data_IF_034661121497
#
_entry.id   IF_034661121497
#
_cell.length_a   1.000
_cell.length_b   1.000
_cell.length_c   1.000
_cell.angle_alpha   90.00
_cell.angle_beta   90.00
_cell.angle_gamma   90.00
#
_symmetry.space_group_name_H-M   'P 1'
#
loop_
_entity.id
_entity.type
_entity.pdbx_description
1 polymer ?
#
# COMPACT_ATOMS: atom_id res chain seq x y z
N UNK A 1 28.04 54.52 -2.71
CA UNK A 1 27.17 53.76 -3.16
C UNK A 1 27.37 53.11 -3.87
N UNK A 2 27.56 51.65 -3.72
CA UNK A 2 27.16 50.85 -4.46
C UNK A 2 27.19 49.75 -3.92
N UNK A 3 25.95 48.32 -4.11
CA UNK A 3 26.04 47.42 -2.98
C UNK A 3 26.57 46.45 -3.06
N UNK A 4 27.57 45.28 -1.97
CA UNK A 4 27.23 44.61 -2.43
C UNK A 4 26.50 43.39 -2.32
N UNK A 5 26.18 43.01 -3.64
CA UNK A 5 24.76 41.82 -3.89
C UNK A 5 25.97 40.58 -3.07
N UNK A 6 25.11 40.28 -2.02
CA UNK A 6 25.10 39.15 -0.93
C UNK A 6 24.20 38.20 -2.08
N UNK A 7 25.04 37.33 -2.51
CA UNK A 7 24.05 36.23 -3.33
C UNK A 7 23.89 35.20 -2.76
N UNK A 8 22.58 35.31 -1.93
CA UNK A 8 21.46 34.42 -1.08
C UNK A 8 21.74 33.25 -1.81
N UNK A 9 22.49 32.24 -1.85
CA UNK A 9 22.90 30.50 -1.87
C UNK A 9 21.41 29.96 -1.45
N UNK A 10 20.73 30.20 -2.15
CA UNK A 10 19.74 28.86 -2.37
C UNK A 10 20.62 27.69 -2.98
N UNK A 11 20.64 26.67 -1.46
CA UNK A 11 20.89 25.22 -1.49
C UNK A 11 19.62 24.57 -1.69
N UNK A 12 19.81 24.68 -3.44
CA UNK A 12 19.43 23.83 -4.11
C UNK A 12 19.42 22.08 -3.38
N UNK A 13 18.58 22.17 -2.30
CA UNK A 13 18.57 20.25 -1.49
C UNK A 13 17.81 19.41 -2.88
N UNK A 14 18.44 18.95 -3.49
CA UNK A 14 18.02 18.35 -4.87
C UNK A 14 18.70 16.64 -3.90
N UNK A 15 18.37 16.69 -2.57
CA UNK A 15 18.49 15.78 -2.04
C UNK A 15 17.22 14.33 -2.14
N UNK A 16 17.61 13.51 -2.56
CA UNK A 16 16.95 12.31 -3.24
C UNK A 16 15.95 11.76 -2.07
N UNK A 17 14.80 12.24 -1.62
CA UNK A 17 14.20 11.66 -0.09
C UNK A 17 14.01 10.21 -0.44
N UNK A 18 15.19 9.48 0.32
CA UNK A 18 15.60 8.14 0.17
C UNK A 18 14.50 7.44 1.57
N UNK A 19 13.78 8.18 1.53
CA UNK A 19 12.57 6.90 2.54
C UNK A 19 11.66 6.48 1.96
N UNK A 20 11.11 5.19 2.82
CA UNK A 20 10.27 4.02 2.16
C UNK A 20 8.73 4.66 2.07
N UNK A 21 7.98 5.20 1.03
CA UNK A 21 6.76 6.03 1.18
C UNK A 21 5.92 4.81 1.28
N UNK A 22 6.18 3.58 1.05
CA UNK A 22 4.82 2.45 1.18
C UNK A 22 5.95 0.84 1.05
N UNK A 23 5.00 0.18 1.73
CA UNK A 23 5.16 -0.99 2.02
C UNK A 23 4.16 -2.10 0.59
N UNK A 24 4.15 -2.33 0.07
CA UNK A 24 3.54 -3.67 -0.71
C UNK A 24 3.99 -4.71 0.16
N UNK A 25 3.09 -5.55 0.77
CA UNK A 25 2.93 -6.50 1.72
C UNK A 25 1.76 -7.63 0.80
N UNK A 26 2.89 -8.79 0.80
CA UNK A 26 2.41 -10.04 0.23
C UNK A 26 1.97 -11.18 0.90
N UNK A 27 0.68 -11.47 1.49
CA UNK A 27 0.07 -12.61 2.12
C UNK A 27 -0.02 -13.79 0.79
N UNK A 28 -0.12 -14.73 2.12
CA UNK A 28 -0.40 -15.93 1.23
C UNK A 28 -1.42 -16.45 0.84
N UNK A 29 -1.60 -17.25 -0.61
CA UNK A 29 -2.91 -17.39 -0.40
C UNK A 29 -3.66 -18.34 0.17
N UNK A 30 -4.56 -18.05 0.89
CA UNK A 30 -5.47 -18.30 1.26
C UNK A 30 -5.15 -19.11 3.16
N UNK A 31 -4.42 -18.20 3.67
CA UNK A 31 -3.89 -18.29 4.92
C UNK A 31 -3.06 -16.76 5.20
N UNK A 32 -3.41 -16.42 6.95
CA UNK A 32 -3.30 -15.29 7.41
C UNK A 32 -2.84 -15.93 8.62
N UNK A 33 -0.74 -15.76 9.00
CA UNK A 33 -0.17 -16.46 10.08
C UNK A 33 0.39 -15.54 11.14
N UNK A 34 0.16 -16.29 11.71
CA UNK A 34 0.55 -15.10 13.15
C UNK A 34 1.76 -14.44 13.01
N UNK A 35 2.81 -14.67 12.08
CA UNK A 35 3.46 -13.91 11.95
C UNK A 35 3.24 -12.73 10.87
N UNK A 36 2.55 -12.57 10.02
CA UNK A 36 1.87 -12.00 9.04
C UNK A 36 1.27 -10.26 10.46
N UNK A 37 0.25 -10.84 10.84
CA UNK A 37 -0.25 -9.87 12.15
C UNK A 37 1.12 -9.36 13.00
N UNK A 38 1.89 -9.89 13.60
CA UNK A 38 3.30 -9.70 14.34
C UNK A 38 3.63 -8.40 13.25
N UNK A 39 4.03 -9.03 12.41
CA UNK A 39 4.54 -8.08 11.45
C UNK A 39 4.00 -6.72 10.99
N UNK A 40 2.32 -7.25 10.70
CA UNK A 40 1.66 -5.85 10.26
C UNK A 40 1.41 -4.88 11.25
N UNK A 41 1.32 -5.53 12.15
CA UNK A 41 1.08 -4.52 13.68
C UNK A 41 1.79 -3.64 13.67
N UNK A 42 3.43 -3.78 13.75
CA UNK A 42 5.04 -3.06 13.66
C UNK A 42 5.01 -2.47 12.76
N UNK A 43 4.70 -2.81 11.31
CA UNK A 43 5.29 -1.79 10.29
C UNK A 43 4.10 -0.56 9.76
N UNK A 44 3.13 -0.85 10.37
CA UNK A 44 1.91 0.03 10.16
C UNK A 44 2.25 1.09 10.67
N UNK A 45 3.09 0.98 12.31
CA UNK A 45 3.51 2.51 12.52
C UNK A 45 4.67 3.85 11.77
N UNK A 46 5.25 2.82 11.10
CA UNK A 46 6.48 3.03 10.05
C UNK A 46 6.41 3.50 8.80
N UNK A 47 5.15 2.80 8.65
CA UNK A 47 5.08 3.15 6.65
C UNK A 47 3.67 2.75 6.10
N UNK A 48 3.34 3.36 5.15
CA UNK A 48 1.82 3.04 4.53
C UNK A 48 1.87 1.40 4.34
N UNK A 49 1.01 0.79 4.66
CA UNK A 49 0.81 -0.83 3.72
C UNK A 49 -0.04 -1.15 2.59
N UNK A 50 0.55 -1.28 1.55
CA UNK A 50 -0.86 -1.74 0.64
C UNK A 50 -0.93 -3.56 0.85
N UNK A 51 -1.82 -4.36 1.05
CA UNK A 51 -1.97 -5.59 1.65
C UNK A 51 -2.02 -6.30 0.04
N UNK A 52 -0.98 -7.29 -0.56
CA UNK A 52 -1.11 -8.21 -1.78
C UNK A 52 -1.67 -9.33 -1.70
N UNK A 53 -2.98 -9.87 -2.19
CA UNK A 53 -2.85 -11.73 -2.13
C UNK A 53 -1.92 -12.02 -2.93
N UNK A 54 -1.20 -12.94 -2.36
CA UNK A 54 0.27 -13.52 -3.34
C UNK A 54 -0.54 -14.23 -4.22
N UNK A 55 0.03 -15.25 -5.25
CA UNK A 55 0.20 -16.51 -6.50
C UNK A 55 -1.71 -16.71 -6.25
N UNK A 56 -2.64 -15.46 -6.50
CA UNK A 56 -4.36 -15.95 -6.23
C UNK A 56 -4.47 -16.59 -7.92
N UNK A 57 -4.01 -16.93 -8.54
CA UNK A 57 -3.68 -18.40 -9.30
C UNK A 57 -4.04 -19.86 -8.28
N UNK A 58 -3.58 -19.84 -7.64
CA UNK A 58 -3.81 -20.97 -6.49
C UNK A 58 -5.59 -21.10 -5.78
N UNK A 59 -5.88 -19.91 -6.08
CA UNK A 59 -7.06 -20.07 -5.53
C UNK A 59 -8.21 -19.48 -6.08
N UNK A 60 -9.49 -19.96 -6.42
CA UNK A 60 -10.97 -20.10 -7.10
C UNK A 60 -11.27 -18.49 -7.07
N UNK A 61 -12.24 -17.76 -7.96
CA UNK A 61 -13.17 -16.69 -7.39
C UNK A 61 -13.56 -16.76 -6.34
N UNK A 62 -14.11 -17.91 -5.41
CA UNK A 62 -14.88 -17.86 -4.49
C UNK A 62 -13.82 -17.87 -3.21
N UNK A 63 -13.12 -18.65 -3.38
CA UNK A 63 -12.01 -18.83 -1.86
C UNK A 63 -11.05 -17.63 -2.01
N UNK A 64 -10.99 -16.54 -3.49
CA UNK A 64 -10.54 -15.35 -3.27
C UNK A 64 -11.38 -14.28 -2.54
N UNK A 65 -12.73 -14.49 -2.47
CA UNK A 65 -13.55 -13.62 -1.92
C UNK A 65 -14.05 -13.96 -1.00
N UNK A 66 -14.02 -14.92 -0.21
CA UNK A 66 -13.89 -15.39 1.29
C UNK A 66 -12.61 -14.97 1.93
N UNK A 67 -11.28 -15.55 1.06
CA UNK A 67 -10.10 -15.04 1.69
C UNK A 67 -9.82 -13.36 1.73
N UNK A 68 -10.53 -12.49 1.21
CA UNK A 68 -10.63 -11.52 1.30
C UNK A 68 -11.40 -10.86 2.33
N UNK A 69 -12.54 -11.14 2.71
CA UNK A 69 -12.94 -10.79 3.85
C UNK A 69 -12.77 -11.13 4.80
N UNK A 70 -11.89 -12.14 4.92
CA UNK A 70 -10.76 -13.14 6.57
C UNK A 70 -10.10 -12.00 6.59
N UNK A 71 -8.87 -11.67 5.86
CA UNK A 71 -8.40 -10.74 5.75
C UNK A 71 -8.66 -9.55 6.65
N UNK A 72 -9.88 -8.71 6.13
CA UNK A 72 -10.22 -7.39 6.16
C UNK A 72 -11.08 -7.54 8.13
N UNK A 73 -11.78 -9.04 8.13
CA UNK A 73 -11.93 -8.97 9.54
C UNK A 73 -10.95 -9.31 10.28
N UNK A 74 -9.73 -9.94 9.91
CA UNK A 74 -8.74 -10.21 10.48
C UNK A 74 -8.11 -8.43 10.66
N UNK A 75 -7.59 -8.12 9.97
CA UNK A 75 -7.34 -6.96 10.12
C UNK A 75 -8.07 -5.64 11.03
N UNK A 76 -9.53 -5.40 11.34
CA UNK A 76 -10.32 -4.95 12.06
C UNK A 76 -9.88 -5.20 13.51
N UNK A 77 -10.17 -6.47 13.66
CA UNK A 77 -10.07 -7.40 15.16
C UNK A 77 -8.68 -7.20 15.54
N UNK A 78 -7.67 -7.07 14.88
CA UNK A 78 -6.17 -6.69 15.41
C UNK A 78 -5.75 -5.41 15.40
N UNK A 79 -6.47 -4.66 15.19
CA UNK A 79 -6.34 -3.05 14.69
C UNK A 79 -5.46 -2.75 13.78
N UNK A 80 -5.22 -3.52 12.64
CA UNK A 80 -3.89 -3.23 11.89
C UNK A 80 -5.10 -2.43 10.30
N UNK A 81 -4.74 -1.40 10.12
CA UNK A 81 -5.09 0.06 9.29
C UNK A 81 -4.33 -0.23 8.01
N UNK A 82 -4.27 -1.09 6.93
CA UNK A 82 -3.70 -0.73 5.82
C UNK A 82 -4.63 0.47 5.16
N UNK A 83 -3.87 1.08 3.63
CA UNK A 83 -3.66 2.18 2.99
C UNK A 83 -5.37 1.90 2.07
N UNK A 84 -6.32 2.52 2.51
CA UNK A 84 -7.89 3.23 1.91
C UNK A 84 -7.43 3.85 0.65
N UNK A 85 -7.36 3.21 -0.45
CA UNK A 85 -7.63 4.31 -1.44
C UNK A 85 -8.73 4.69 -1.96
N UNK A 86 -9.84 5.09 -1.30
CA UNK A 86 -11.57 4.93 -1.19
C UNK A 86 -11.58 6.18 0.17
N UNK A 87 -10.75 6.32 1.04
CA UNK A 87 -10.60 7.45 2.05
C UNK A 87 -10.29 8.36 1.46
N UNK A 88 -9.09 8.53 0.45
CA UNK A 88 -8.52 10.01 0.16
C UNK A 88 -9.93 10.27 -0.49
N UNK A 89 -10.56 10.22 -1.05
CA UNK A 89 -11.28 10.65 -2.30
C UNK A 89 -11.69 12.38 -1.75
N UNK A 90 -12.19 12.28 -0.76
CA UNK A 90 -12.99 13.52 0.08
C UNK A 90 -11.79 14.63 0.28
N UNK A 91 -10.69 14.72 0.67
CA UNK A 91 -9.70 15.67 1.05
C UNK A 91 -9.03 16.20 -0.27
N UNK A 92 -8.55 15.85 -1.59
CA UNK A 92 -7.74 16.20 -2.65
C UNK A 92 -8.52 17.23 -3.63
N UNK A 93 -8.73 17.70 -3.57
CA UNK A 93 -9.29 18.93 -4.79
C UNK A 93 -8.41 18.66 -6.18
N UNK A 94 -7.26 18.04 -5.96
CA UNK A 94 -6.34 18.08 -7.52
C UNK A 94 -5.62 16.65 -7.66
N UNK A 95 -5.78 15.67 -6.96
CA UNK A 95 -5.75 14.35 -7.61
C UNK A 95 -6.22 13.41 -8.41
N UNK A 96 -6.23 13.43 -9.74
CA UNK A 96 -6.94 12.52 -10.43
C UNK A 96 -8.67 12.18 -10.29
N UNK A 97 -9.91 12.94 -10.41
CA UNK A 97 -10.91 12.31 -10.70
C UNK A 97 -10.92 10.89 -11.59
N UNK A 98 -10.02 9.83 -11.76
CA UNK A 98 -10.31 8.82 -12.85
C UNK A 98 -10.85 7.90 -11.47
N UNK A 99 -11.74 7.41 -11.53
CA UNK A 99 -12.36 6.49 -10.33
C UNK A 99 -11.25 5.10 -11.17
N UNK A 100 -10.01 4.88 -10.11
CA UNK A 100 -9.77 3.76 -9.69
C UNK A 100 -10.57 2.45 -9.45
N UNK A 101 -11.68 2.16 -9.76
CA UNK A 101 -12.39 1.03 -9.85
C UNK A 101 -12.47 0.49 -11.70
N UNK A 102 -11.43 0.16 -11.98
CA UNK A 102 -11.30 -0.79 -12.77
C UNK A 102 -11.77 -2.16 -12.17
N UNK A 103 -13.01 -2.26 -11.95
CA UNK A 103 -13.24 -3.63 -10.71
C UNK A 103 -12.54 -3.91 -9.95
N UNK A 104 -11.86 -2.65 -9.23
CA UNK A 104 -11.48 -2.79 -7.92
C UNK A 104 -13.23 -2.90 -6.51
N UNK A 105 -12.77 -3.57 -5.99
CA UNK A 105 -14.45 -2.97 -4.68
C UNK A 105 -13.23 -2.28 -3.60
N UNK A 106 -14.31 -1.54 -2.51
CA UNK A 106 -13.90 -0.62 -2.01
C UNK A 106 -13.27 -1.30 -0.74
N UNK A 107 -11.75 -0.96 -0.33
CA UNK A 107 -11.44 -1.52 0.59
C UNK A 107 -10.91 -2.84 1.06
N UNK A 108 -10.71 -3.57 -0.36
CA UNK A 108 -10.27 -4.84 -0.50
C UNK A 108 -8.57 -4.85 -0.72
N UNK A 109 -7.99 -6.03 0.31
CA UNK A 109 -6.87 -6.10 -0.58
C UNK A 109 -6.73 -6.44 -2.25
N UNK A 110 -5.96 -6.02 -2.68
CA UNK A 110 -5.20 -6.40 -3.99
C UNK A 110 -5.00 -7.92 -4.29
N UNK A 111 -5.30 -8.22 -5.42
CA UNK A 111 -4.51 -9.70 -5.98
C UNK A 111 -4.30 -9.82 -7.19
N UNK A 112 -2.93 -10.43 -6.89
CA UNK A 112 -2.09 -10.39 -8.12
C UNK A 112 -1.95 -11.77 -8.43
N UNK A 113 -1.64 -12.01 -9.59
CA UNK A 113 -0.79 -13.17 -10.33
C UNK A 113 -0.06 -13.23 -10.81
N UNK A 114 1.12 -13.41 -10.44
CA UNK A 114 2.90 -13.14 -10.83
C UNK A 114 3.14 -14.55 -12.06
N UNK A 115 3.09 -14.20 -12.85
CA UNK A 115 3.88 -15.30 -14.34
C UNK A 115 4.77 -15.39 -14.62
N UNK A 116 5.69 -16.31 -14.83
CA UNK A 116 6.87 -16.73 -15.06
C UNK A 116 8.26 -15.11 -14.52
N UNK A 117 8.21 -15.54 -13.21
CA UNK A 117 9.21 -14.88 -12.77
C UNK A 117 10.64 -15.63 -12.60
N UNK A 118 11.33 -15.61 -13.43
CA UNK A 118 12.84 -15.92 -13.27
C UNK A 118 13.23 -14.88 -12.75
N UNK A 119 14.31 -15.39 -11.30
CA UNK A 119 14.51 -15.09 -10.02
C UNK A 119 15.98 -15.15 -10.15
N UNK A 120 16.84 -13.97 -10.55
CA UNK A 120 18.06 -14.48 -10.51
C UNK A 120 18.94 -14.85 -8.81
#
# INVERSE_FOLDING_TARGET
GIAEVTQENEEDTSGSDKLVHVCLYFLSPGRYLEIDRYFLSRVQKEVVIVPIIAKSDTLTNNEIASYRQEVVNRFQQEGIHPYSFDAHQNNDQGLMKAPFARGRRANEPLAIVARNGEYP
#
